data_IF_360160145276
#
_entry.id   IF_360160145276
#
_cell.length_a   1.000
_cell.length_b   1.000
_cell.length_c   1.000
_cell.angle_alpha   90.00
_cell.angle_beta   90.00
_cell.angle_gamma   90.00
#
_symmetry.space_group_name_H-M   'P 1'
#
loop_
_entity.id
_entity.type
_entity.pdbx_description
1 polymer ?
#
# COMPACT_ATOMS: atom_id res chain seq x y z
N UNK A 1 -31.48 -17.55 4.80
CA UNK A 1 -30.43 -16.18 5.98
C UNK A 1 -29.31 -16.38 5.62
N UNK A 2 -28.21 -16.33 5.14
CA UNK A 2 -27.10 -16.81 5.12
C UNK A 2 -26.09 -15.79 5.95
N UNK A 3 -25.84 -16.20 7.11
CA UNK A 3 -24.78 -15.63 7.96
C UNK A 3 -23.86 -14.87 7.84
N UNK A 4 -23.56 -13.26 7.71
CA UNK A 4 -22.79 -12.55 7.87
C UNK A 4 -21.44 -12.66 9.05
N UNK A 5 -20.47 -13.53 8.96
CA UNK A 5 -19.26 -13.20 10.06
C UNK A 5 -18.75 -11.68 9.21
N UNK A 6 -19.71 -10.30 9.51
CA UNK A 6 -19.28 -9.04 9.55
C UNK A 6 -18.14 -8.83 10.86
N UNK A 7 -17.14 -8.58 10.86
CA UNK A 7 -16.29 -8.52 12.01
C UNK A 7 -14.99 -8.39 11.25
N UNK A 8 -14.11 -9.32 11.49
CA UNK A 8 -12.38 -9.58 11.69
C UNK A 8 -12.06 -10.23 10.33
N UNK A 9 -12.65 -11.01 9.63
CA UNK A 9 -11.96 -11.70 8.34
C UNK A 9 -11.76 -10.57 6.81
N UNK A 10 -12.33 -9.69 6.99
CA UNK A 10 -12.48 -9.09 5.61
C UNK A 10 -11.13 -8.20 5.87
N UNK A 11 -11.31 -7.23 7.73
CA UNK A 11 -9.83 -6.58 7.69
C UNK A 11 -8.69 -7.34 7.50
N UNK A 12 -8.92 -8.49 7.95
CA UNK A 12 -7.31 -9.31 8.03
C UNK A 12 -6.92 -9.56 6.52
N UNK A 13 -7.82 -10.12 5.63
CA UNK A 13 -7.67 -10.20 4.28
C UNK A 13 -6.88 -8.81 3.71
N UNK A 14 -7.84 -7.46 4.17
CA UNK A 14 -7.38 -6.66 3.48
C UNK A 14 -6.25 -6.24 3.65
N UNK A 15 -5.31 -6.56 5.20
CA UNK A 15 -4.17 -6.11 5.69
C UNK A 15 -3.47 -6.96 4.92
N UNK A 16 -3.82 -7.91 4.74
CA UNK A 16 -2.55 -9.00 4.05
C UNK A 16 -2.51 -8.52 2.70
N UNK A 17 -3.90 -8.28 1.81
CA UNK A 17 -3.22 -7.80 0.33
C UNK A 17 -2.73 -6.85 0.64
N UNK A 18 -2.52 -6.06 1.25
CA UNK A 18 -2.09 -4.66 1.26
C UNK A 18 -0.68 -4.58 2.00
N UNK A 19 0.01 -5.82 2.49
CA UNK A 19 0.99 -5.98 2.90
C UNK A 19 2.15 -6.76 1.27
N UNK A 20 1.32 -7.80 0.58
CA UNK A 20 1.47 -8.65 -0.54
C UNK A 20 1.91 -7.50 -1.12
N UNK A 21 1.09 -6.37 -1.38
CA UNK A 21 0.95 -5.51 -2.87
C UNK A 21 2.02 -4.23 -2.67
N UNK A 22 2.03 -4.03 -1.00
CA UNK A 22 2.93 -2.90 -0.42
C UNK A 22 4.25 -3.35 -0.79
N UNK A 23 4.90 -4.48 -0.20
CA UNK A 23 6.01 -4.78 -0.09
C UNK A 23 7.17 -4.68 -1.02
N UNK A 24 6.66 -5.36 -2.27
CA UNK A 24 7.05 -4.85 -3.61
C UNK A 24 6.97 -3.49 -4.11
N UNK A 25 6.22 -2.76 -3.96
CA UNK A 25 6.38 -1.26 -3.64
C UNK A 25 7.30 -0.43 -2.94
N UNK A 26 7.34 -1.01 -2.09
CA UNK A 26 8.34 -0.31 -1.15
C UNK A 26 10.27 -0.73 -1.64
N UNK A 27 10.27 -1.97 -2.06
CA UNK A 27 11.43 -2.17 -2.18
C UNK A 27 11.67 -2.23 -3.80
N UNK A 28 10.76 -1.63 -4.62
CA UNK A 28 10.85 -0.90 -5.76
C UNK A 28 11.62 0.86 -5.28
N UNK A 29 10.85 1.21 -4.80
CA UNK A 29 11.20 2.82 -4.60
C UNK A 29 12.40 2.46 -3.42
N UNK A 30 12.83 2.01 -2.78
CA UNK A 30 14.10 1.56 -2.23
C UNK A 30 14.98 1.51 -3.02
N UNK A 31 14.72 0.69 -3.71
CA UNK A 31 16.18 0.51 -5.24
C UNK A 31 16.11 1.78 -6.10
N UNK A 32 15.29 2.35 -6.26
CA UNK A 32 15.79 3.69 -7.02
C UNK A 32 16.07 4.44 -6.14
N UNK A 33 15.84 4.60 -4.68
CA UNK A 33 16.34 5.31 -3.63
C UNK A 33 17.90 4.65 -3.26
N UNK A 34 18.32 3.63 -3.88
CA UNK A 34 19.60 3.09 -3.81
C UNK A 34 20.35 3.73 -5.15
N UNK A 35 20.24 3.34 -6.13
CA UNK A 35 20.50 3.88 -7.53
C UNK A 35 20.67 5.54 -7.39
N UNK A 36 19.70 6.39 -7.06
CA UNK A 36 19.81 7.69 -6.83
C UNK A 36 20.86 8.39 -5.92
N UNK A 37 21.34 7.64 -4.48
CA UNK A 37 22.30 7.72 -3.48
C UNK A 37 23.42 7.23 -4.08
N UNK A 38 23.40 6.24 -5.13
CA UNK A 38 24.78 6.17 -5.29
C UNK A 38 25.41 6.88 -6.91
N UNK A 39 24.45 8.02 -7.24
CA UNK A 39 24.75 8.91 -8.48
C UNK A 39 24.21 8.32 -9.88
N UNK A 40 23.75 6.95 -9.70
CA UNK A 40 23.20 6.66 -11.37
C UNK A 40 21.12 6.86 -11.11
N UNK A 41 21.74 8.53 -11.34
CA UNK A 41 20.22 8.93 -11.57
C UNK A 41 19.62 9.47 -12.95
N UNK A 42 19.03 7.72 -13.25
CA UNK A 42 17.60 7.63 -14.29
C UNK A 42 16.60 8.58 -13.95
N UNK A 43 16.21 9.13 -14.77
CA UNK A 43 14.91 9.93 -14.48
C UNK A 43 13.69 9.19 -15.30
N UNK A 44 13.91 7.97 -15.40
CA UNK A 44 12.71 6.86 -15.69
C UNK A 44 12.04 6.25 -14.37
N UNK A 45 13.26 5.73 -13.79
CA UNK A 45 12.82 4.78 -12.70
C UNK A 45 12.51 5.80 -11.44
N UNK A 46 12.89 7.16 -11.27
CA UNK A 46 12.72 7.94 -10.26
C UNK A 46 11.31 8.41 -10.21
N UNK A 47 11.06 8.84 -11.54
CA UNK A 47 9.55 9.20 -11.89
C UNK A 47 8.22 7.95 -11.44
N UNK A 48 9.28 6.76 -11.48
CA UNK A 48 8.14 5.43 -11.89
C UNK A 48 7.96 5.30 -10.30
N UNK A 49 8.82 5.90 -9.49
CA UNK A 49 9.08 5.68 -8.27
C UNK A 49 8.53 6.90 -7.49
N UNK A 50 7.86 7.98 -7.98
CA UNK A 50 7.41 9.16 -7.56
C UNK A 50 5.71 8.54 -7.79
N UNK A 51 5.43 8.28 -8.88
CA UNK A 51 4.19 7.46 -9.26
C UNK A 51 4.18 6.40 -8.70
N UNK A 52 4.86 5.79 -8.38
CA UNK A 52 4.53 4.30 -7.47
C UNK A 52 4.14 5.17 -5.85
N UNK A 53 4.89 5.88 -5.27
CA UNK A 53 4.63 6.11 -4.02
C UNK A 53 2.82 6.90 -3.94
N UNK A 54 2.80 7.40 -4.84
CA UNK A 54 1.32 8.00 -5.07
C UNK A 54 0.41 7.49 -5.15
N UNK A 55 0.39 6.20 -5.82
CA UNK A 55 -0.44 4.94 -5.67
C UNK A 55 -0.25 4.81 -4.38
N UNK A 56 0.54 3.93 -3.50
CA UNK A 56 0.83 3.44 -2.15
C UNK A 56 -0.17 4.49 -1.37
N UNK A 57 0.19 5.60 -0.94
CA UNK A 57 -0.54 6.57 -0.72
C UNK A 57 -1.90 6.37 -0.62
N UNK A 58 -2.81 6.64 -1.71
CA UNK A 58 -3.91 6.57 -2.07
C UNK A 58 -4.19 4.85 -1.22
N UNK A 59 -3.85 3.93 -1.89
CA UNK A 59 -3.76 2.73 -1.18
C UNK A 59 -4.29 2.86 0.40
N UNK A 60 -3.04 3.45 1.09
CA UNK A 60 -3.19 3.37 2.37
C UNK A 60 -4.14 4.21 2.88
N UNK A 61 -4.72 5.75 1.72
CA UNK A 61 -5.60 6.27 2.24
C UNK A 61 -7.43 5.53 2.46
N UNK A 62 -7.10 4.86 1.03
CA UNK A 62 -8.40 3.98 1.39
C UNK A 62 -8.62 2.88 2.86
N UNK A 63 -7.33 2.28 2.46
CA UNK A 63 -7.12 1.04 4.00
C UNK A 63 -7.78 1.90 5.02
N UNK A 64 -7.11 2.96 5.41
CA UNK A 64 -7.02 4.00 6.51
C UNK A 64 -8.89 4.31 6.45
N UNK A 65 -9.30 4.68 5.56
CA UNK A 65 -10.78 4.62 5.46
C UNK A 65 -11.21 3.31 5.52
N UNK A 66 -11.44 2.52 5.63
CA UNK A 66 -11.87 1.35 5.18
C UNK A 66 -12.18 0.60 7.38
N UNK A 67 -10.58 0.83 7.33
CA UNK A 67 -10.15 0.76 9.19
C UNK A 67 -11.08 1.48 10.01
N UNK A 68 -11.52 3.15 9.53
CA UNK A 68 -12.27 3.85 10.34
C UNK A 68 -13.77 3.76 10.36
N UNK A 69 -14.18 3.07 8.70
CA UNK A 69 -15.61 3.07 8.72
C UNK A 69 -15.89 1.56 9.51
N UNK A 70 -15.08 0.66 9.78
CA UNK A 70 -15.68 -0.59 10.60
C UNK A 70 -14.94 -0.15 11.62
N UNK A 71 -14.25 0.74 12.75
CA UNK A 71 -13.62 0.86 13.48
C UNK A 71 -15.33 1.92 14.29
N UNK A 72 -16.29 2.57 13.34
CA UNK A 72 -17.19 3.06 14.28
C UNK A 72 -18.11 2.11 14.34
N UNK A 73 -18.44 0.90 13.63
CA UNK A 73 -19.59 -0.02 13.88
C UNK A 73 -19.41 -1.16 15.18
N UNK A 74 -18.48 -0.94 15.81
CA UNK A 74 -17.87 -1.39 16.68
C UNK A 74 -18.41 -0.58 18.19
#
# INVERSE_FOLDING_TARGET
>A
MAERPAGNGSLITGLVLFFVVGTPMIAYVWHVLSDVLSGHVEIIPVTAAIALLLVFLVLLRFLLRFIERMGRAS
#
